data_IF_129177452625
#
_entry.id   IF_129177452625
#
_cell.length_a   1.000
_cell.length_b   1.000
_cell.length_c   1.000
_cell.angle_alpha   90.00
_cell.angle_beta   90.00
_cell.angle_gamma   90.00
#
_symmetry.space_group_name_H-M   'P 1'
#
loop_
_entity.id
_entity.type
_entity.pdbx_description
1 polymer ?
#
# COMPACT_ATOMS: atom_id res chain seq x y z
N UNK A 1 -0.42 -22.15 -8.96
CA UNK A 1 -0.20 -20.45 -9.13
C UNK A 1 -1.17 -20.26 -10.07
N UNK A 2 -1.54 -19.27 -10.62
CA UNK A 2 -2.69 -18.46 -11.12
C UNK A 2 -1.92 -17.21 -12.20
N UNK A 3 -2.01 -16.82 -13.19
CA UNK A 3 -1.63 -16.73 -14.06
C UNK A 3 -2.55 -15.61 -15.08
N UNK A 4 -2.85 -14.09 -14.35
CA UNK A 4 -3.85 -13.53 -15.17
C UNK A 4 -3.70 -12.15 -14.53
N UNK A 5 -3.91 -11.61 -15.69
CA UNK A 5 -3.98 -10.00 -15.07
C UNK A 5 -4.84 -9.36 -14.85
N UNK A 6 -4.87 -8.54 -13.88
CA UNK A 6 -5.35 -7.77 -13.09
C UNK A 6 -6.57 -6.63 -13.81
N UNK A 7 -7.88 -7.20 -14.28
CA UNK A 7 -8.48 -6.13 -14.61
C UNK A 7 -9.58 -5.80 -13.86
N UNK A 8 -10.44 -4.84 -14.13
CA UNK A 8 -11.51 -4.38 -13.71
C UNK A 8 -12.78 -5.34 -13.18
N UNK A 9 -12.93 -6.40 -14.27
CA UNK A 9 -13.80 -7.63 -14.23
C UNK A 9 -13.13 -8.74 -12.81
N UNK A 10 -12.01 -8.53 -13.20
CA UNK A 10 -11.03 -9.94 -11.87
C UNK A 10 -11.81 -10.29 -10.66
N UNK A 11 -12.31 -11.23 -10.62
CA UNK A 11 -13.01 -11.60 -9.56
C UNK A 11 -11.92 -11.84 -7.97
N UNK A 12 -11.06 -11.29 -7.17
CA UNK A 12 -9.98 -11.77 -6.69
C UNK A 12 -10.84 -12.12 -5.13
N UNK A 13 -11.77 -11.89 -5.00
CA UNK A 13 -12.84 -12.29 -3.24
C UNK A 13 -12.46 -13.39 -2.79
N UNK A 14 -12.64 -14.58 -3.98
CA UNK A 14 -12.36 -15.99 -3.87
C UNK A 14 -11.25 -16.57 -3.30
N UNK A 15 -9.80 -15.78 -3.91
CA UNK A 15 -8.92 -15.89 -3.50
C UNK A 15 -8.49 -14.85 -2.19
N UNK A 16 -8.74 -14.01 -1.90
CA UNK A 16 -8.42 -12.87 -0.61
C UNK A 16 -8.57 -13.85 0.74
N UNK A 17 -10.15 -14.21 0.18
CA UNK A 17 -11.07 -14.68 1.55
C UNK A 17 -10.32 -16.24 2.30
N UNK A 18 -9.40 -16.75 1.26
CA UNK A 18 -8.62 -18.07 1.77
C UNK A 18 -7.84 -17.87 2.12
N UNK A 19 -6.80 -16.48 2.17
CA UNK A 19 -5.50 -16.86 2.99
C UNK A 19 -5.69 -16.06 4.08
N UNK A 20 -4.86 -15.69 4.85
CA UNK A 20 -4.09 -15.12 6.12
C UNK A 20 -3.78 -13.76 6.01
N UNK A 21 -3.28 -13.30 5.16
CA UNK A 21 -2.53 -12.53 4.96
C UNK A 21 -2.31 -11.80 3.14
N UNK A 22 -2.22 -10.93 2.76
CA UNK A 22 -2.34 -10.36 1.31
C UNK A 22 -0.84 -9.47 1.27
N UNK A 23 0.12 -9.93 0.03
CA UNK A 23 0.89 -8.93 -0.15
C UNK A 23 0.68 -8.71 -1.63
N UNK A 24 0.86 -7.54 -1.91
CA UNK A 24 0.60 -6.54 -3.14
C UNK A 24 1.69 -5.97 -3.91
N UNK A 25 2.74 -6.63 -4.79
CA UNK A 25 3.25 -6.12 -4.88
C UNK A 25 3.46 -5.68 -7.01
N UNK A 26 2.14 -5.51 -7.14
CA UNK A 26 1.52 -5.26 -8.66
C UNK A 26 1.42 -3.93 -8.56
N UNK A 27 2.37 -3.50 -9.63
CA UNK A 27 2.30 -2.21 -10.45
C UNK A 27 1.38 -1.95 -11.82
N UNK A 28 0.91 -2.96 -12.42
CA UNK A 28 0.42 -2.57 -13.36
C UNK A 28 -1.35 -2.82 -13.40
N UNK A 29 -2.08 -1.82 -13.64
CA UNK A 29 -2.19 -0.68 -14.67
C UNK A 29 -1.47 0.37 -13.87
N UNK A 30 -1.52 0.50 -12.52
CA UNK A 30 -0.43 1.34 -12.08
C UNK A 30 -0.76 0.74 -10.52
N UNK A 31 0.51 1.35 -9.31
CA UNK A 31 -0.10 0.49 -8.14
C UNK A 31 -1.23 1.23 -7.47
N UNK A 32 -1.84 2.33 -7.07
CA UNK A 32 -3.23 3.11 -6.83
C UNK A 32 -3.79 2.19 -6.94
N UNK A 33 -4.64 1.36 -8.54
CA UNK A 33 -5.29 0.94 -8.85
C UNK A 33 -5.63 -0.45 -8.35
N UNK A 34 -4.32 -1.42 -8.32
CA UNK A 34 -4.13 -2.35 -7.65
C UNK A 34 -4.07 -2.20 -6.01
N UNK A 35 -3.92 -1.61 -5.13
CA UNK A 35 -3.60 -1.28 -4.29
C UNK A 35 -5.25 -1.25 -3.52
N UNK A 36 -5.81 -0.08 -4.70
CA UNK A 36 -7.60 0.04 -3.97
C UNK A 36 -8.24 -0.98 -4.35
N UNK A 37 -8.10 -1.77 -5.24
CA UNK A 37 -8.88 -2.91 -5.43
C UNK A 37 -8.47 -4.13 -4.74
N UNK A 38 -7.31 -4.44 -3.67
CA UNK A 38 -6.91 -5.40 -2.58
C UNK A 38 -7.34 -5.21 -1.78
N UNK A 39 -7.39 -3.81 -1.26
CA UNK A 39 -7.43 -3.17 0.34
C UNK A 39 -9.08 -3.03 0.10
N UNK A 40 -9.67 -2.81 -0.94
CA UNK A 40 -10.83 -3.13 -0.32
C UNK A 40 -11.53 -3.79 -0.01
N UNK A 41 -10.87 -5.26 -0.65
CA UNK A 41 -11.45 -6.41 -0.54
C UNK A 41 -10.90 -6.88 0.50
N UNK A 42 -9.45 -6.71 1.14
CA UNK A 42 -8.94 -7.47 2.42
C UNK A 42 -9.66 -6.60 3.76
N UNK A 43 -9.97 -5.61 3.28
CA UNK A 43 -10.53 -4.67 4.58
C UNK A 43 -12.01 -5.49 5.05
N UNK A 44 -12.62 -5.83 3.54
CA UNK A 44 -14.04 -6.16 3.90
C UNK A 44 -13.82 -7.29 4.48
N UNK A 45 -13.33 -8.80 4.46
CA UNK A 45 -12.51 -9.95 4.86
C UNK A 45 -11.79 -9.83 6.24
N UNK A 46 -11.25 -8.59 7.01
CA UNK A 46 -11.07 -8.38 7.74
C UNK A 46 -8.80 -8.57 7.96
N UNK A 47 -8.37 -9.69 6.29
CA UNK A 47 -7.64 -9.76 6.26
C UNK A 47 -5.76 -8.44 5.91
N UNK A 48 -5.34 -8.75 6.69
CA UNK A 48 -4.00 -7.80 6.73
C UNK A 48 -3.67 -8.29 5.58
N UNK A 49 -2.76 -6.98 4.99
CA UNK A 49 -2.42 -6.69 3.55
C UNK A 49 -1.42 -6.14 3.86
N UNK A 50 -0.11 -6.55 3.18
CA UNK A 50 1.46 -5.41 2.89
C UNK A 50 1.01 -4.73 1.50
N UNK A 51 1.00 -3.30 0.75
CA UNK A 51 1.19 -2.72 -0.31
C UNK A 51 2.52 -2.52 -0.63
N UNK A 52 3.24 -3.13 -1.50
CA UNK A 52 4.70 -2.67 -1.69
C UNK A 52 4.92 -1.52 -1.55
N UNK A 53 6.05 -0.61 -1.49
CA UNK A 53 6.70 0.38 -1.99
C UNK A 53 6.99 0.43 -3.32
N UNK A 54 7.43 1.39 -3.65
CA UNK A 54 7.57 1.74 -4.83
C UNK A 54 9.49 2.51 -4.90
N UNK A 55 10.16 2.65 -5.65
CA UNK A 55 11.39 3.36 -5.69
C UNK A 55 11.51 4.70 -7.05
N UNK A 56 11.92 5.40 -6.49
CA UNK A 56 12.36 6.58 -7.73
C UNK A 56 13.72 6.75 -7.34
N UNK A 57 14.17 7.51 -8.28
CA UNK A 57 15.78 7.84 -8.36
C UNK A 57 16.53 8.20 -7.37
N UNK A 58 15.79 8.66 -6.12
CA UNK A 58 16.66 9.43 -5.50
C UNK A 58 15.86 8.91 -3.51
N UNK A 59 14.59 8.36 -4.10
CA UNK A 59 13.63 7.85 -2.95
C UNK A 59 12.88 6.38 -3.02
N UNK A 60 12.98 5.85 -2.06
CA UNK A 60 11.94 4.71 -1.77
C UNK A 60 11.37 4.53 -0.62
N UNK A 61 10.19 4.05 -1.10
CA UNK A 61 9.16 4.14 0.07
C UNK A 61 9.12 2.47 0.61
N UNK A 62 9.15 2.46 2.01
CA UNK A 62 8.85 1.11 2.65
C UNK A 62 7.67 0.64 2.25
N UNK A 63 6.44 1.06 1.83
CA UNK A 63 5.32 0.58 1.45
C UNK A 63 4.37 0.71 2.72
N UNK A 64 3.09 0.00 2.63
CA UNK A 64 2.24 0.34 3.79
C UNK A 64 1.49 -1.16 4.00
N UNK A 65 1.44 -1.30 5.59
CA UNK A 65 1.19 -2.48 6.60
C UNK A 65 0.02 -2.04 6.54
N UNK A 66 -1.21 -3.22 6.34
CA UNK A 66 -2.84 -2.31 6.59
C UNK A 66 -3.42 -3.36 7.22
N UNK A 67 -3.57 -3.06 8.54
CA UNK A 67 -4.05 -3.91 9.51
C UNK A 67 -5.54 -3.46 9.17
N UNK A 68 -7.19 -3.83 8.75
CA UNK A 68 -8.18 -3.44 9.00
C UNK A 68 -8.62 -3.12 9.89
N UNK A 69 -9.58 -2.07 10.06
CA UNK A 69 -10.03 -1.08 10.91
C UNK A 69 -8.72 -0.37 12.37
N UNK A 70 -7.71 -1.03 12.03
CA UNK A 70 -6.82 -0.27 13.38
C UNK A 70 -5.85 0.90 12.37
N UNK A 71 -5.04 0.57 11.32
CA UNK A 71 -4.34 1.10 10.46
C UNK A 71 -5.16 2.15 9.31
N UNK A 72 -4.77 3.24 8.91
CA UNK A 72 -4.71 3.66 7.74
C UNK A 72 -5.24 2.75 6.47
N UNK A 73 -6.11 2.95 5.74
CA UNK A 73 -6.24 2.17 4.58
C UNK A 73 -5.93 2.57 3.17
N UNK A 74 -5.53 2.27 1.84
CA UNK A 74 -5.11 2.50 1.00
C UNK A 74 -5.91 4.12 0.90
N UNK A 75 -7.40 3.77 1.18
CA UNK A 75 -8.13 5.41 1.10
C UNK A 75 -7.79 6.19 1.58
N UNK A 76 -7.95 5.95 2.71
CA UNK A 76 -6.93 6.95 3.64
C UNK A 76 -5.43 7.83 3.40
N UNK A 77 -4.54 7.09 2.96
CA UNK A 77 -3.34 7.28 2.25
C UNK A 77 -4.16 8.31 0.73
N UNK A 78 -4.46 7.88 -0.23
CA UNK A 78 -5.06 8.43 -1.55
C UNK A 78 -5.76 9.91 -0.88
N UNK A 79 -6.62 9.75 0.34
CA UNK A 79 -7.03 11.15 0.14
C UNK A 79 -6.32 12.06 0.80
N UNK A 80 -5.15 11.64 2.05
CA UNK A 80 -4.09 12.30 2.64
C UNK A 80 -3.11 13.37 1.01
N UNK A 81 -2.98 12.64 0.26
CA UNK A 81 -2.39 12.46 -0.71
C UNK A 81 -2.54 13.51 -2.00
N UNK A 82 -3.86 13.53 -2.46
CA UNK A 82 -5.05 14.28 -2.73
C UNK A 82 -5.11 15.87 -2.12
N UNK A 83 -5.32 15.80 -1.08
CA UNK A 83 -5.19 17.28 0.32
C UNK A 83 -3.70 17.79 0.18
N UNK A 84 -2.41 17.11 0.26
CA UNK A 84 -1.13 17.55 -0.16
C UNK A 84 -0.68 17.95 -1.33
N UNK A 85 -0.90 17.36 -2.49
CA UNK A 85 -0.87 17.54 -3.91
C UNK A 85 -1.90 18.18 -4.89
N UNK A 86 -2.35 19.29 -4.24
CA UNK A 86 -3.10 20.13 -5.09
C UNK A 86 -3.23 20.14 -6.48
N UNK A 87 -2.08 20.24 -6.89
CA UNK A 87 -2.01 20.21 -8.47
C UNK A 87 -2.24 18.84 -8.99
N UNK A 88 -1.75 17.35 -8.10
CA UNK A 88 -1.41 16.33 -8.84
C UNK A 88 -3.00 15.98 -9.37
N UNK A 89 -2.70 15.49 -10.71
CA UNK A 89 -3.81 14.89 -11.17
C UNK A 89 -3.27 12.91 -12.22
N UNK A 90 -4.14 12.92 -11.53
CA UNK A 90 -3.97 11.15 -11.90
C UNK A 90 -3.60 10.82 -13.20
N UNK A 91 -2.41 10.09 -13.53
CA UNK A 91 -2.51 9.92 -14.95
C UNK A 91 -3.89 9.05 -15.74
N UNK A 92 -4.14 9.36 -16.70
CA UNK A 92 -5.20 8.84 -17.88
C UNK A 92 -4.00 6.84 -17.73
N UNK A 93 -5.38 6.55 -17.78
CA UNK A 93 -5.12 5.04 -17.37
C UNK A 93 -5.55 3.86 -19.10
N UNK A 94 -5.09 3.51 -19.53
CA UNK A 94 -3.48 3.04 -19.22
C UNK A 94 -2.55 3.69 -19.90
N UNK A 95 -1.70 3.86 -19.24
CA UNK A 95 -0.51 4.78 -19.39
C UNK A 95 0.46 3.88 -20.99
N UNK A 96 -0.15 4.46 -21.76
CA UNK A 96 0.58 3.89 -23.19
C UNK A 96 1.89 3.54 -23.81
N UNK A 97 2.72 4.85 -22.77
CA UNK A 97 4.19 4.73 -23.26
C UNK A 97 4.97 4.47 -21.57
N UNK A 98 6.12 4.44 -21.35
CA UNK A 98 6.96 4.57 -20.29
C UNK A 98 8.43 5.29 -20.72
N UNK A 99 8.74 5.88 -21.91
CA UNK A 99 9.99 5.90 -22.60
C UNK A 99 10.46 7.15 -21.78
N UNK A 100 9.92 7.80 -20.26
CA UNK A 100 10.71 8.33 -19.62
C UNK A 100 10.85 7.92 -17.91
N UNK A 101 10.36 6.70 -18.01
CA UNK A 101 10.76 6.27 -16.83
C UNK A 101 11.95 6.24 -16.39
N UNK A 102 12.65 6.73 -15.70
CA UNK A 102 13.77 6.45 -15.00
C UNK A 102 13.58 5.65 -14.01
N UNK A 103 14.85 4.76 -14.28
CA UNK A 103 15.55 3.46 -13.22
C UNK A 103 15.46 3.76 -12.25
N UNK A 104 15.53 3.10 -11.06
CA UNK A 104 15.99 3.01 -9.43
C UNK A 104 17.23 2.52 -9.36
N UNK A 105 17.56 3.12 -8.73
CA UNK A 105 18.91 1.82 -8.10
C UNK A 105 18.37 0.78 -7.51
N UNK A 106 19.37 -0.53 -7.40
CA UNK A 106 19.00 -1.88 -6.94
C UNK A 106 18.81 -1.71 -5.25
N UNK A 107 20.06 -0.90 -4.60
CA UNK A 107 19.62 -0.82 -3.20
C UNK A 107 18.99 0.02 -2.64
N UNK A 108 18.36 0.68 -3.56
CA UNK A 108 16.52 1.25 -2.86
C UNK A 108 15.82 0.44 -3.14
N UNK A 109 15.65 -0.61 -3.85
CA UNK A 109 14.65 -1.98 -4.19
C UNK A 109 15.15 -2.74 -3.51
N UNK A 110 16.15 -3.25 -3.11
CA UNK A 110 16.41 -4.54 -1.85
C UNK A 110 16.09 -3.96 0.07
N UNK A 111 16.54 -2.65 -0.22
CA UNK A 111 16.09 -1.47 0.97
C UNK A 111 14.17 -2.06 1.15
N UNK A 112 13.35 -1.00 0.49
CA UNK A 112 12.24 -1.07 0.43
C UNK A 112 11.52 -3.12 0.59
N UNK A 113 12.27 -3.68 -0.16
CA UNK A 113 12.00 -5.13 -0.30
C UNK A 113 12.13 -5.98 1.40
N UNK A 114 13.33 -5.44 1.69
CA UNK A 114 13.90 -6.15 2.98
C UNK A 114 12.74 -5.60 4.46
N UNK A 115 12.56 -4.24 4.56
CA UNK A 115 11.49 -3.39 5.06
C UNK A 115 10.72 -4.35 5.23
N UNK A 116 9.88 -4.09 4.12
CA UNK A 116 8.48 -5.36 3.66
C UNK A 116 8.65 -6.66 4.56
N UNK A 117 9.81 -7.26 3.93
CA UNK A 117 9.61 -8.65 4.98
C UNK A 117 9.63 -8.40 6.38
N UNK A 118 10.41 -7.58 6.99
CA UNK A 118 10.69 -7.09 8.24
C UNK A 118 9.33 -6.84 9.14
N UNK A 119 8.52 -6.30 8.49
CA UNK A 119 7.01 -5.75 8.85
C UNK A 119 5.81 -6.58 8.93
N UNK A 120 6.16 -7.73 7.31
CA UNK A 120 5.26 -8.70 6.93
C UNK A 120 5.57 -9.80 8.13
N UNK A 121 6.88 -9.92 8.88
CA UNK A 121 7.20 -10.97 9.39
C UNK A 121 6.52 -10.66 10.95
N UNK A 122 6.65 -9.49 11.38
CA UNK A 122 6.20 -8.76 12.41
C UNK A 122 4.59 -8.85 12.74
N UNK A 123 4.16 -8.29 11.54
CA UNK A 123 2.65 -8.73 11.50
C UNK A 123 2.06 -9.90 11.97
N UNK A 124 2.57 -10.48 10.91
CA UNK A 124 2.24 -12.38 11.55
C UNK A 124 2.85 -12.66 12.63
N UNK A 125 3.56 -12.27 13.19
CA UNK A 125 4.18 -12.86 14.74
C UNK A 125 3.38 -12.02 16.00
N UNK A 126 2.57 -11.69 15.30
CA UNK A 126 1.53 -10.85 16.27
C UNK A 126 2.62 -9.89 17.12
N UNK A 127 3.73 -9.20 16.40
CA UNK A 127 4.55 -8.42 17.40
C UNK A 127 4.99 -6.94 16.49
N UNK A 128 3.78 -6.78 15.88
CA UNK A 128 3.07 -4.70 15.40
C UNK A 128 2.72 -4.45 16.49
N UNK A 129 3.31 -3.37 16.90
CA UNK A 129 3.21 -2.33 17.87
C UNK A 129 2.47 -1.44 16.96
N UNK A 130 0.55 -1.68 17.57
CA UNK A 130 -0.75 -0.92 17.10
C UNK A 130 -0.65 0.68 17.52
N UNK A 131 0.18 0.34 18.81
CA UNK A 131 0.02 1.91 19.42
C UNK A 131 0.71 2.82 18.31
N UNK A 132 2.06 3.10 17.57
CA UNK A 132 2.80 3.72 16.51
C UNK A 132 2.26 3.67 15.27
N UNK A 133 1.10 2.88 14.98
CA UNK A 133 0.28 3.03 14.08
C UNK A 133 0.53 4.24 12.60
N UNK A 134 0.89 5.11 13.38
CA UNK A 134 1.65 6.48 12.30
C UNK A 134 2.66 6.28 11.78
N UNK A 135 3.14 5.00 11.59
CA UNK A 135 4.60 4.58 11.64
C UNK A 135 4.93 3.73 10.20
N UNK A 136 3.84 3.69 9.74
CA UNK A 136 2.98 2.16 9.19
C UNK A 136 3.77 2.85 7.13
N UNK A 137 3.93 3.93 6.58
CA UNK A 137 5.05 3.76 5.82
C UNK A 137 5.94 4.89 5.83
N UNK A 138 6.95 4.71 5.23
CA UNK A 138 8.02 5.23 5.53
C UNK A 138 8.78 5.97 4.07
N UNK A 139 9.58 7.11 4.03
CA UNK A 139 10.44 7.07 2.73
C UNK A 139 11.96 7.31 2.93
N UNK A 140 12.29 6.76 2.77
CA UNK A 140 13.73 6.35 2.61
C UNK A 140 14.55 7.63 1.67
N UNK A 141 15.37 8.56 1.57
CA UNK A 141 15.96 9.53 1.13
C UNK A 141 17.21 8.94 0.66
N UNK A 142 17.65 8.82 -0.28
CA UNK A 142 19.11 8.70 -0.44
C UNK A 142 19.64 9.42 -0.22
N UNK A 143 20.02 11.17 -0.36
CA UNK A 143 20.92 11.86 -0.46
C UNK A 143 21.29 12.08 1.20
N UNK A 144 20.86 11.94 1.87
CA UNK A 144 21.04 11.97 3.67
C UNK A 144 20.64 11.07 4.31
N UNK A 145 20.63 9.94 3.91
CA UNK A 145 20.22 8.33 3.94
C UNK A 145 19.47 8.65 4.96
N UNK A 146 18.35 9.59 5.12
CA UNK A 146 17.08 9.61 6.23
C UNK A 146 16.02 8.58 6.00
N UNK A 147 15.48 8.16 7.21
CA UNK A 147 14.09 7.10 7.15
C UNK A 147 12.99 8.10 7.99
N UNK A 148 12.18 8.66 6.94
CA UNK A 148 11.23 9.69 7.35
C UNK A 148 10.22 8.68 7.33
N UNK A 149 8.81 9.57 8.43
CA UNK A 149 7.78 8.29 8.06
C UNK A 149 6.29 9.48 8.11
N UNK A 150 5.54 8.54 7.57
CA UNK A 150 4.38 10.00 6.94
C UNK A 150 3.20 9.95 8.18
N UNK A 151 2.75 10.85 8.29
CA UNK A 151 1.43 11.17 9.28
C UNK A 151 0.27 10.75 8.88
N UNK A 152 -0.08 9.91 8.58
CA UNK A 152 -1.35 9.76 8.15
C UNK A 152 -2.31 9.04 8.99
N UNK A 153 -2.82 9.77 9.45
CA UNK A 153 -4.41 9.38 10.53
C UNK A 153 -5.44 8.79 9.81
N UNK A 154 -5.92 7.91 10.37
CA UNK A 154 -7.54 6.87 9.89
C UNK A 154 -8.45 8.01 9.56
N UNK A 155 -8.61 7.63 8.54
CA UNK A 155 -10.17 9.11 7.91
C UNK A 155 -11.34 8.35 8.57
N UNK A 156 -12.06 8.92 9.70
CA UNK A 156 -12.96 8.48 10.62
C UNK A 156 -14.47 8.35 8.93
N UNK A 157 -14.44 8.94 8.75
CA UNK A 157 -15.32 8.70 7.37
C UNK A 157 -14.78 8.31 6.03
N UNK A 158 -14.19 7.36 5.96
CA UNK A 158 -13.46 6.79 5.07
C UNK A 158 -14.58 5.60 4.74
N UNK A 159 -14.57 5.56 3.06
CA UNK A 159 -16.03 5.05 2.65
C UNK A 159 -15.30 3.42 2.98
N UNK A 160 -14.13 3.17 2.84
CA UNK A 160 -13.48 1.66 3.28
C UNK A 160 -13.65 1.35 4.65
N UNK A 161 -12.98 2.12 5.39
CA UNK A 161 -12.31 1.81 6.92
C UNK A 161 -12.95 3.09 8.04
N UNK A 162 -13.86 3.68 7.56
CA UNK A 162 -14.39 4.84 8.78
C UNK A 162 -15.72 4.01 9.10
N UNK A 163 -16.13 3.61 8.67
CA UNK A 163 -17.22 2.32 9.37
C UNK A 163 -16.55 1.73 10.82
N UNK A 164 -16.63 2.04 11.95
CA UNK A 164 -16.85 1.27 13.34
C UNK A 164 -16.90 0.00 12.71
N UNK A 165 -16.65 -0.96 13.49
CA UNK A 165 -17.45 -1.93 13.46
C UNK A 165 -18.26 -2.50 13.81
N UNK A 166 -19.56 -2.89 12.58
CA UNK A 166 -21.17 -2.37 12.78
C UNK A 166 -21.09 -3.96 12.92
N UNK A 167 -20.88 -4.46 14.42
CA UNK A 167 -21.68 -5.69 14.69
C UNK A 167 -22.84 -5.90 14.38
N UNK A 168 -22.29 -7.06 13.50
CA UNK A 168 -23.75 -7.81 12.76
C UNK A 168 -23.74 -9.14 12.83
#
# INVERSE_FOLDING_TARGET
IIQESMKPETKIENLIKSVDFVVNTMDEPYIGYTAAKISRVCVKYKIAHYIAGGFDAHLSSTGELIVPYVTPCVECYASHFKRKLKDWKPKKHPVKSRYKEIGGLACLSLFSSSYACIEIIKCIAGLVDLEDKYKVRGEFLFNDMSLTYLDVEKNPNCPICGGGLHES
#
